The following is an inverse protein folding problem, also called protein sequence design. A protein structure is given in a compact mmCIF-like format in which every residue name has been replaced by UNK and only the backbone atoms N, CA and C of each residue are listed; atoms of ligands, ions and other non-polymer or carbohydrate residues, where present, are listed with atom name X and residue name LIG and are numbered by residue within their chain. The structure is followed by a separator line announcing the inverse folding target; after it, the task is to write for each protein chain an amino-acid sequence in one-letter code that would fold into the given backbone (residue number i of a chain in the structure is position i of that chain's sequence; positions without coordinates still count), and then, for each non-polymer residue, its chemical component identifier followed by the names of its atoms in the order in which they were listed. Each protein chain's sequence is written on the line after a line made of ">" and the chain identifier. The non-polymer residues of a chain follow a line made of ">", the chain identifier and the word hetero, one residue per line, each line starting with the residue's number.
data_IF_666163748391
#
_entry.id   IF_666163748391
#
_cell.length_a   1.000
_cell.length_b   1.000
_cell.length_c   1.000
_cell.angle_alpha   90.00
_cell.angle_beta   90.00
_cell.angle_gamma   90.00
#
_symmetry.space_group_name_H-M   'P 1'
#
loop_
_entity.id
_entity.type
_entity.pdbx_description
1 polymer ?
#
# COMPACT_ATOMS: atom_id res chain seq x y z
N UNK A 1 -10.00 -25.29 1.05
CA UNK A 1 -10.19 -23.95 1.13
C UNK A 1 -8.87 -23.84 1.76
N UNK A 2 -7.83 -23.66 0.52
CA UNK A 2 -6.76 -23.27 0.56
C UNK A 2 -6.66 -22.12 -0.49
N UNK A 3 -7.36 -21.74 -1.72
CA UNK A 3 -7.59 -20.59 -2.60
C UNK A 3 -7.41 -19.63 -2.28
N UNK A 4 -8.30 -18.72 -1.18
CA UNK A 4 -8.42 -17.75 -0.69
C UNK A 4 -7.18 -17.23 -0.27
N UNK A 5 -6.61 -17.91 0.96
CA UNK A 5 -4.97 -17.77 1.33
C UNK A 5 -3.83 -17.47 0.11
N UNK A 6 -3.79 -18.25 -0.71
CA UNK A 6 -3.32 -18.24 -2.42
C UNK A 6 -3.15 -16.99 -2.91
N UNK A 7 -5.11 -16.59 -3.22
CA UNK A 7 -5.00 -15.17 -3.63
C UNK A 7 -4.74 -14.03 -2.75
N UNK A 8 -4.79 -13.83 -1.56
CA UNK A 8 -4.51 -12.79 -0.60
C UNK A 8 -3.04 -12.74 -0.89
N UNK A 9 -1.55 -13.92 -1.15
CA UNK A 9 -0.60 -13.72 -0.76
C UNK A 9 -0.38 -13.17 -2.67
N UNK A 10 -0.78 -13.51 -2.99
CA UNK A 10 -0.81 -13.21 -4.78
C UNK A 10 -0.70 -11.47 -4.80
N UNK A 11 -1.85 -11.50 -4.03
CA UNK A 11 -2.03 -9.64 -3.99
C UNK A 11 -1.16 -8.84 -3.68
N UNK A 12 -0.99 -9.22 -2.16
CA UNK A 12 0.47 -9.10 -1.12
C UNK A 12 1.39 -8.63 -2.32
N UNK A 13 1.40 -9.85 -2.94
CA UNK A 13 3.28 -9.83 -4.07
C UNK A 13 2.67 -8.76 -4.44
N UNK A 14 1.80 -8.63 -5.75
CA UNK A 14 1.12 -7.89 -6.97
C UNK A 14 1.63 -5.95 -6.22
N UNK A 15 1.14 -6.39 -5.05
CA UNK A 15 1.17 -4.59 -4.67
C UNK A 15 2.68 -3.90 -4.35
N UNK A 16 3.27 -5.39 -4.04
CA UNK A 16 4.78 -4.82 -3.53
C UNK A 16 5.43 -4.37 -5.37
N UNK A 17 5.42 -5.28 -5.85
CA UNK A 17 6.12 -5.76 -7.38
C UNK A 17 5.57 -3.77 -8.21
N UNK A 18 4.51 -3.48 -7.73
CA UNK A 18 3.85 -2.46 -8.44
C UNK A 18 4.33 -1.49 -7.73
N UNK A 19 4.55 -1.01 -6.62
CA UNK A 19 5.22 -0.05 -5.51
C UNK A 19 6.60 -0.10 -6.02
N UNK A 20 7.29 -1.18 -5.88
CA UNK A 20 8.55 -0.98 -6.59
C UNK A 20 8.97 -0.28 -8.08
N UNK A 21 7.87 -0.30 -8.98
CA UNK A 21 7.83 0.31 -10.15
C UNK A 21 7.44 1.12 -10.31
N UNK A 22 7.07 1.90 -9.36
CA UNK A 22 6.05 3.04 -9.25
C UNK A 22 5.08 3.02 -9.90
N UNK A 23 4.46 2.16 -10.12
CA UNK A 23 3.13 2.24 -10.39
C UNK A 23 1.51 2.06 -9.68
N UNK A 24 1.89 3.57 -8.71
CA UNK A 24 1.46 3.67 -7.33
C UNK A 24 -0.45 3.72 -7.64
N UNK A 25 -1.05 4.04 -9.06
CA UNK A 25 -2.33 3.97 -8.93
C UNK A 25 -2.75 2.08 -8.94
N UNK A 26 -2.07 1.49 -10.02
CA UNK A 26 -2.06 0.27 -10.11
C UNK A 26 -2.11 -0.73 -8.51
N UNK A 27 -0.98 0.13 -7.93
CA UNK A 27 -0.71 -0.73 -6.49
C UNK A 27 -2.04 -0.42 -5.29
N UNK A 28 -2.55 0.92 -5.41
CA UNK A 28 -3.91 1.18 -4.33
C UNK A 28 -4.82 0.21 -5.44
N UNK A 29 -5.34 0.02 -6.82
CA UNK A 29 -6.11 -0.97 -6.70
C UNK A 29 -5.97 -2.44 -6.50
N UNK A 30 -4.76 -3.01 -6.68
CA UNK A 30 -4.85 -4.26 -6.05
C UNK A 30 -4.81 -3.84 -4.46
N UNK A 31 -4.46 -2.78 -3.80
CA UNK A 31 -4.83 -2.56 -2.48
C UNK A 31 -5.76 -2.74 -2.00
N UNK A 32 -6.94 -2.17 -2.72
CA UNK A 32 -8.20 -2.04 -2.49
C UNK A 32 -8.92 -3.53 -2.44
N UNK A 33 -8.41 -4.34 -3.34
CA UNK A 33 -9.25 -5.64 -4.06
C UNK A 33 -8.27 -6.64 -2.88
N UNK A 34 -7.33 -6.49 -2.52
CA UNK A 34 -6.78 -7.04 -1.62
C UNK A 34 -7.53 -7.45 0.12
N UNK A 35 -8.31 -5.92 0.37
CA UNK A 35 -8.63 -5.54 1.42
C UNK A 35 -10.57 -6.09 1.52
N UNK A 36 -10.58 -5.89 0.02
CA UNK A 36 -12.45 -6.51 0.35
C UNK A 36 -12.23 -8.22 0.05
N UNK A 37 -11.32 -8.81 -0.37
CA UNK A 37 -11.43 -10.32 -0.11
C UNK A 37 -11.40 -10.57 1.46
N UNK A 38 -12.34 -11.07 1.65
CA UNK A 38 -12.68 -11.94 2.92
C UNK A 38 -11.18 -12.34 3.65
N UNK A 39 -10.74 -12.05 4.64
CA UNK A 39 -9.79 -12.72 5.53
C UNK A 39 -10.52 -14.05 6.04
N UNK A 40 -10.07 -15.58 5.78
CA UNK A 40 -10.90 -16.49 6.09
C UNK A 40 -10.28 -16.42 7.96
N UNK A 41 -12.04 -16.46 8.22
CA UNK A 41 -11.82 -16.72 9.75
C UNK A 41 -11.99 -17.87 9.61
N UNK A 42 -11.44 -18.82 10.44
CA UNK A 42 -11.86 -20.09 10.60
C UNK A 42 -12.72 -20.21 11.38
N UNK A 43 -14.41 -20.44 11.39
CA UNK A 43 -15.78 -20.47 12.40
C UNK A 43 -16.54 -19.94 12.48
N UNK A 44 -16.73 -18.34 11.62
CA UNK A 44 -17.94 -17.88 11.50
C UNK A 44 -18.94 -18.93 10.52
N UNK A 45 -19.84 -19.31 11.91
CA UNK A 45 -21.11 -20.17 11.15
C UNK A 45 -21.88 -18.98 10.82
N UNK A 46 -22.97 -19.43 9.29
CA UNK A 46 -24.00 -19.01 9.14
C UNK A 46 -24.99 -18.86 10.12
N UNK A 47 -25.49 -17.71 9.97
CA UNK A 47 -26.91 -17.44 10.70
C UNK A 47 -27.44 -16.50 10.03
N UNK A 48 -28.26 -16.59 8.90
CA UNK A 48 -28.80 -15.68 8.20
C UNK A 48 -29.56 -14.44 8.55
N UNK A 49 -29.68 -13.29 8.17
CA UNK A 49 -30.89 -12.55 7.67
C UNK A 49 -30.81 -10.87 8.00
N UNK A 50 -31.29 -9.98 6.76
CA UNK A 50 -31.67 -9.36 6.56
C UNK A 50 -31.59 -7.95 6.05
N UNK A 51 -32.09 -7.06 5.10
CA UNK A 51 -32.03 -5.79 4.73
C UNK A 51 -31.39 -5.19 4.65
N UNK A 52 -31.03 -4.47 3.27
CA UNK A 52 -30.87 -3.52 2.39
C UNK A 52 -31.95 -2.14 2.58
N UNK A 53 -31.93 -0.96 2.24
CA UNK A 53 -31.80 -0.28 1.56
C UNK A 53 -31.51 0.87 1.48
N UNK A 54 -30.51 1.02 0.15
CA UNK A 54 -29.45 2.66 -0.05
C UNK A 54 -30.83 3.84 0.09
N UNK A 55 -29.91 5.17 -0.36
CA UNK A 55 -30.65 5.99 -1.18
C UNK A 55 -29.59 6.39 -1.91
N UNK A 56 -30.13 6.97 -3.38
CA UNK A 56 -29.00 7.83 -4.56
C UNK A 56 -29.06 9.00 -4.11
N UNK A 57 -29.18 10.21 -5.20
CA UNK A 57 -28.03 10.42 -6.09
C UNK A 57 -27.42 11.79 -6.08
N UNK A 58 -26.76 12.04 -6.45
CA UNK A 58 -26.26 13.61 -7.47
C UNK A 58 -25.40 13.85 -8.21
N UNK A 59 -25.07 13.89 -9.23
CA UNK A 59 -23.78 14.58 -10.28
C UNK A 59 -24.11 15.70 -10.04
N UNK A 60 -23.38 17.15 -10.13
CA UNK A 60 -22.55 16.99 -11.70
C UNK A 60 -21.09 17.56 -11.52
N UNK A 61 -19.84 17.33 -12.90
CA UNK A 61 -19.75 18.43 -13.71
C UNK A 61 -18.76 19.22 -13.66
N UNK A 62 -17.37 19.00 -13.70
CA UNK A 62 -16.38 20.13 -15.07
C UNK A 62 -15.72 21.39 -13.94
N UNK A 63 -14.86 22.12 -14.95
CA UNK A 63 -13.60 21.68 -14.57
C UNK A 63 -12.79 23.47 -14.22
N UNK A 64 -11.56 22.84 -13.65
CA UNK A 64 -10.60 23.68 -13.23
C UNK A 64 -9.09 23.96 -14.28
N UNK A 65 -9.57 24.93 -14.79
CA UNK A 65 -7.78 25.34 -15.40
C UNK A 65 -6.55 26.03 -14.98
N UNK A 66 -5.67 26.25 -15.71
CA UNK A 66 -4.44 27.45 -15.03
C UNK A 66 -3.96 26.75 -14.47
N UNK A 67 -2.29 27.29 -13.82
CA UNK A 67 -1.44 27.48 -14.90
C UNK A 67 -0.40 27.50 -13.72
N UNK A 68 1.10 27.55 -14.41
CA UNK A 68 1.97 28.52 -14.26
C UNK A 68 2.60 27.67 -13.01
N UNK A 69 4.09 28.24 -13.30
CA UNK A 69 5.53 27.36 -14.08
C UNK A 69 6.24 27.46 -12.21
N UNK A 70 7.59 26.89 -12.22
CA UNK A 70 8.69 27.22 -11.41
C UNK A 70 9.75 26.00 -11.85
N UNK A 71 10.92 26.43 -12.54
CA UNK A 71 12.08 25.66 -12.47
C UNK A 71 12.79 25.65 -11.32
N UNK A 72 13.09 24.40 -10.72
CA UNK A 72 14.14 24.45 -9.41
C UNK A 72 14.89 23.80 -9.45
N UNK A 73 16.36 24.05 -9.88
CA UNK A 73 17.70 23.37 -10.44
C UNK A 73 18.17 23.00 -9.10
N UNK A 74 18.15 21.55 -9.07
CA UNK A 74 18.57 20.73 -7.60
C UNK A 74 20.17 20.74 -8.01
N UNK A 75 20.92 21.02 -7.85
CA UNK A 75 22.71 20.75 -7.78
C UNK A 75 22.96 19.67 -6.94
N UNK A 76 24.06 19.32 -8.67
CA UNK A 76 24.31 17.90 -8.61
C UNK A 76 25.84 17.99 -7.98
N UNK A 77 25.45 17.99 -6.42
CA UNK A 77 26.93 17.95 -5.97
C UNK A 77 27.70 16.27 -5.67
N UNK A 78 28.61 15.74 -6.41
CA UNK A 78 29.33 14.98 -6.70
C UNK A 78 30.17 14.52 -5.42
N UNK A 79 30.27 13.68 -4.19
CA UNK A 79 31.24 13.63 -3.15
C UNK A 79 31.30 12.24 -3.63
N UNK A 80 32.48 11.28 -4.25
CA UNK A 80 32.49 10.44 -4.53
C UNK A 80 33.48 10.04 -3.53
N UNK A 81 32.72 8.94 -2.44
CA UNK A 81 33.32 8.37 -1.87
C UNK A 81 33.71 6.64 -2.35
N UNK A 82 35.22 6.36 -2.10
CA UNK A 82 35.69 5.38 -2.18
C UNK A 82 35.42 3.86 -2.48
N UNK A 83 35.52 2.98 -3.20
CA UNK A 83 35.07 1.52 -3.48
C UNK A 83 35.14 0.49 -1.97
N UNK A 84 34.80 -0.01 -1.62
CA UNK A 84 34.51 -0.91 -0.46
C UNK A 84 34.66 -2.46 -1.80
N UNK A 85 35.68 -3.46 -1.75
CA UNK A 85 35.31 -4.60 -1.99
C UNK A 85 34.85 -5.21 -2.27
N UNK A 86 34.38 -6.03 -3.10
CA UNK A 86 33.41 -7.05 -3.52
C UNK A 86 33.23 -8.52 -2.14
N UNK A 87 32.37 -8.30 -1.18
CA UNK A 87 31.76 -9.74 -0.47
C UNK A 87 30.84 -10.44 -0.83
N UNK A 88 30.85 -11.69 -1.46
CA UNK A 88 30.45 -12.92 -1.83
C UNK A 88 28.90 -12.53 -2.01
N UNK A 89 28.29 -12.25 -3.37
CA UNK A 89 26.90 -12.13 -3.78
C UNK A 89 26.17 -13.55 -3.00
N UNK A 90 25.21 -13.35 -2.32
CA UNK A 90 24.24 -14.39 -1.85
C UNK A 90 23.20 -14.21 -3.09
N UNK A 91 22.51 -15.42 -3.13
CA UNK A 91 21.51 -15.96 -4.20
C UNK A 91 20.66 -14.99 -4.16
N UNK A 92 20.08 -14.60 -5.25
CA UNK A 92 19.55 -13.23 -5.54
C UNK A 92 17.90 -13.48 -5.63
N UNK A 93 17.71 -13.22 -4.29
CA UNK A 93 16.58 -13.32 -3.59
C UNK A 93 16.24 -11.59 -4.08
N UNK A 94 16.22 -11.43 -5.04
CA UNK A 94 16.15 -9.43 -5.32
C UNK A 94 14.62 -8.76 -4.55
N UNK A 95 14.57 -9.00 -3.95
CA UNK A 95 13.36 -8.19 -2.73
C UNK A 95 14.17 -7.56 -1.94
N UNK A 96 13.89 -6.50 -2.30
CA UNK A 96 14.24 -5.13 -1.69
C UNK A 96 14.01 -5.70 -0.07
N UNK A 97 15.25 -5.93 0.93
CA UNK A 97 14.73 -6.41 2.44
C UNK A 97 14.53 -5.01 3.04
N UNK A 98 13.16 -5.11 3.43
CA UNK A 98 12.61 -3.73 4.72
C UNK A 98 13.63 -3.78 5.37
N UNK A 99 14.19 -2.03 5.50
CA UNK A 99 15.77 -1.72 5.67
C UNK A 99 15.06 -0.67 7.06
N UNK A 100 13.90 -0.83 7.17
CA UNK A 100 13.30 0.01 8.34
C UNK A 100 13.25 -0.71 9.76
N UNK A 101 13.43 0.86 10.71
CA UNK A 101 13.44 0.14 12.28
C UNK A 101 11.68 -0.33 12.54
N UNK A 102 11.48 -1.45 13.39
CA UNK A 102 9.85 -1.94 13.61
C UNK A 102 9.59 -2.78 13.22
N UNK A 103 8.45 -3.41 12.89
CA UNK A 103 7.61 -4.57 12.13
C UNK A 103 7.55 -4.48 10.99
N UNK A 104 7.32 -5.29 10.03
CA UNK A 104 7.54 -5.48 8.41
C UNK A 104 6.13 -5.35 7.89
N UNK A 105 5.99 -4.71 6.92
CA UNK A 105 4.55 -4.48 5.81
C UNK A 105 3.41 -5.65 6.41
N UNK A 106 4.53 -6.53 6.49
CA UNK A 106 3.31 -7.71 6.12
C UNK A 106 2.93 -8.14 7.73
N UNK A 107 3.30 -7.96 8.57
CA UNK A 107 3.17 -8.03 10.12
C UNK A 107 2.08 -6.82 10.73
N UNK A 108 2.26 -5.37 9.76
CA UNK A 108 1.59 -4.88 9.68
C UNK A 108 -0.27 -4.70 9.30
N UNK A 109 0.06 -5.88 8.59
CA UNK A 109 -2.10 -6.44 8.00
C UNK A 109 -2.12 -5.49 6.71
N UNK A 110 -2.98 -5.57 6.29
CA UNK A 110 -3.55 -5.35 5.49
C UNK A 110 -4.36 -3.98 5.27
N UNK A 111 -4.29 -3.57 6.23
CA UNK A 111 -4.84 -1.92 6.60
C UNK A 111 -3.97 -0.90 6.59
N UNK A 112 -2.67 -1.59 7.05
CA UNK A 112 -1.18 -0.92 6.53
C UNK A 112 -1.12 -0.88 4.87
N UNK A 113 -1.26 -1.40 4.05
CA UNK A 113 -1.13 -1.90 2.97
C UNK A 113 -1.59 -0.99 2.38
N UNK A 114 -3.23 -0.83 2.50
CA UNK A 114 -3.89 -0.27 1.79
C UNK A 114 -4.30 1.25 2.12
N UNK A 115 -3.62 1.70 3.68
CA UNK A 115 -2.98 2.99 4.02
C UNK A 115 -1.87 3.42 3.01
N UNK A 116 -0.70 2.62 2.97
CA UNK A 116 0.42 2.84 2.23
C UNK A 116 0.32 3.04 1.11
N UNK A 117 -1.04 2.73 0.18
CA UNK A 117 -0.99 2.86 -1.19
C UNK A 117 -1.70 4.17 -1.23
N UNK A 118 -2.83 4.61 -0.47
CA UNK A 118 -3.21 5.92 -0.45
C UNK A 118 -2.00 7.03 0.28
N UNK A 119 -1.16 6.70 0.55
CA UNK A 119 0.15 7.87 1.19
C UNK A 119 0.95 7.93 -0.28
N UNK A 120 1.37 7.09 -0.41
CA UNK A 120 2.12 7.11 -1.47
C UNK A 120 1.76 7.68 -2.86
N UNK A 121 0.16 8.26 -2.66
CA UNK A 121 -0.21 8.57 -4.18
C UNK A 121 -0.70 10.24 -3.46
N UNK A 122 -0.19 10.42 -1.87
CA UNK A 122 -1.17 11.75 -1.38
C UNK A 122 -1.69 11.91 -0.93
N UNK A 123 -2.82 10.83 -0.55
CA UNK A 123 -3.78 11.06 -0.14
C UNK A 123 -3.83 10.63 1.63
N UNK A 124 -3.05 11.69 2.34
CA UNK A 124 -2.94 11.19 3.43
C UNK A 124 -4.28 11.44 4.62
N UNK A 125 -5.28 12.33 4.07
CA UNK A 125 -6.64 12.24 5.08
C UNK A 125 -7.34 10.86 5.05
N UNK A 126 -7.26 9.88 3.93
CA UNK A 126 -7.38 8.52 3.53
C UNK A 126 -6.82 7.86 4.12
N UNK A 127 -5.16 7.88 4.56
CA UNK A 127 -4.26 6.85 4.80
C UNK A 127 -4.64 6.96 6.08
N UNK A 128 -4.40 7.68 6.97
CA UNK A 128 -4.90 7.88 8.43
C UNK A 128 -6.13 7.92 9.16
N UNK A 129 -7.30 7.46 8.24
CA UNK A 129 -8.04 7.18 8.46
C UNK A 129 -8.29 5.95 8.42
N UNK A 130 -8.07 5.11 7.32
CA UNK A 130 -7.33 3.70 7.24
C UNK A 130 -7.20 2.67 8.37
N UNK A 131 -5.69 3.40 8.87
CA UNK A 131 -4.66 2.69 10.30
C UNK A 131 -5.15 3.06 11.47
N UNK A 132 -6.41 4.30 11.83
CA UNK A 132 -7.15 4.40 13.22
C UNK A 132 -6.82 3.47 14.08
N UNK A 133 -7.30 1.74 13.46
CA UNK A 133 -7.51 0.59 14.75
C UNK A 133 -6.19 0.01 14.56
N UNK A 134 -5.47 0.67 13.32
CA UNK A 134 -4.03 -0.62 13.58
C UNK A 134 -2.70 -0.19 14.56
N UNK A 135 -3.02 -1.15 15.38
CA UNK A 135 -1.82 -1.08 16.85
C UNK A 135 -0.10 -1.42 16.13
N UNK A 136 0.15 -1.67 15.47
CA UNK A 136 1.49 -2.52 14.52
C UNK A 136 2.44 -0.25 14.63
N UNK A 137 3.06 -0.96 14.68
CA UNK A 137 4.45 0.30 15.14
C UNK A 137 4.04 1.31 13.06
N UNK A 138 3.54 0.45 12.15
CA UNK A 138 3.79 0.43 11.32
C UNK A 138 2.42 1.98 10.64
N UNK A 139 1.01 1.20 11.60
CA UNK A 139 0.38 2.03 11.58
C UNK A 139 -0.21 3.12 11.90
N UNK A 140 0.50 2.74 13.09
CA UNK A 140 1.14 4.24 14.11
C UNK A 140 1.65 5.33 13.66
N UNK A 141 2.76 4.68 12.56
CA UNK A 141 3.48 6.09 11.81
C UNK A 141 2.82 6.77 11.06
N UNK A 142 1.56 5.93 10.54
CA UNK A 142 0.91 6.51 8.89
C UNK A 142 -0.28 7.57 9.66
N UNK A 143 -0.47 7.66 11.07
CA UNK A 143 -1.83 8.20 11.61
C UNK A 143 -1.74 9.39 11.33
#
# INVERSE_FOLDING_TARGET
>A
MAGSRVKHSELRQAVRDLQNRGLLHSARWAAEQLYGLEDEIPGAREDEDDATPAPAPATPATPFANDDASDDEMDLGTDEKPAKPPATAPPADDAPEWRGRGGTPEAAGDDFILAKAYFDLGEYRRASHQVTENRSSLGKFLR
#
